data_IF_915962187285
#
_entry.id   IF_915962187285
#
_cell.length_a   1.000
_cell.length_b   1.000
_cell.length_c   1.000
_cell.angle_alpha   90.00
_cell.angle_beta   90.00
_cell.angle_gamma   90.00
#
_symmetry.space_group_name_H-M   'P 1'
#
loop_
_entity.id
_entity.type
_entity.pdbx_description
1 polymer ?
#
# COMPACT_ATOMS: atom_id res chain seq x y z
N UNK A 1 -24.98 9.87 -15.07
CA UNK A 1 -23.52 9.71 -15.54
C UNK A 1 -22.86 10.67 -15.01
N UNK A 2 -22.93 11.53 -13.52
CA UNK A 2 -22.34 12.50 -12.86
C UNK A 2 -22.23 11.89 -11.03
N UNK A 3 -23.18 10.63 -10.42
CA UNK A 3 -23.11 10.04 -8.96
C UNK A 3 -21.53 9.88 -8.78
N UNK A 4 -20.79 9.36 -9.86
CA UNK A 4 -19.64 8.22 -8.94
C UNK A 4 -18.46 9.16 -8.59
N UNK A 5 -18.10 10.44 -9.21
CA UNK A 5 -17.55 11.70 -9.43
C UNK A 5 -17.28 12.31 -7.88
N UNK A 6 -18.59 11.99 -7.31
CA UNK A 6 -18.80 13.12 -5.80
C UNK A 6 -17.79 12.16 -4.88
N UNK A 7 -18.79 10.98 -4.98
CA UNK A 7 -18.30 10.09 -3.58
C UNK A 7 -16.40 10.25 -3.53
N UNK A 8 -16.03 10.62 -4.35
CA UNK A 8 -14.56 10.45 -4.70
C UNK A 8 -14.10 11.28 -4.02
N UNK A 9 -14.82 12.69 -4.32
CA UNK A 9 -14.09 14.05 -3.56
C UNK A 9 -14.55 14.34 -2.36
N UNK A 10 -15.36 13.45 -1.19
CA UNK A 10 -15.35 13.46 0.15
C UNK A 10 -14.51 12.96 0.61
N UNK A 11 -14.31 11.21 0.39
CA UNK A 11 -13.58 10.52 1.24
C UNK A 11 -11.89 10.83 1.47
N UNK A 12 -11.37 11.59 0.81
CA UNK A 12 -9.93 12.24 0.55
C UNK A 12 -10.71 13.43 2.02
N UNK A 13 -11.28 13.75 2.28
CA UNK A 13 -11.72 14.66 3.20
C UNK A 13 -11.72 14.20 4.82
N UNK A 14 -11.97 13.34 5.14
CA UNK A 14 -12.74 12.88 6.63
C UNK A 14 -12.08 11.80 7.44
N UNK A 15 -10.46 11.44 7.29
CA UNK A 15 -9.69 10.88 7.38
C UNK A 15 -8.27 11.53 8.06
N UNK A 16 -9.05 13.01 8.72
CA UNK A 16 -8.60 14.33 9.03
C UNK A 16 -8.13 13.46 10.68
N UNK A 17 -6.82 14.57 11.00
CA UNK A 17 -6.46 14.95 12.12
C UNK A 17 -6.16 14.10 13.39
N UNK A 18 -5.09 13.85 13.67
CA UNK A 18 -4.40 14.46 15.36
C UNK A 18 -3.20 14.14 15.11
N UNK A 19 -2.30 15.11 15.13
CA UNK A 19 -0.92 15.65 16.02
C UNK A 19 0.00 14.64 16.63
N UNK A 20 1.13 14.81 16.25
CA UNK A 20 2.28 15.08 17.30
C UNK A 20 3.89 14.52 16.25
N UNK A 21 4.31 15.58 15.75
CA UNK A 21 5.82 14.95 15.42
C UNK A 21 6.10 13.66 14.73
N UNK A 22 4.71 13.00 14.43
CA UNK A 22 5.18 11.70 13.64
C UNK A 22 5.15 11.99 12.39
N UNK A 23 6.17 11.48 11.62
CA UNK A 23 6.20 10.50 10.49
C UNK A 23 5.02 10.61 9.50
N UNK A 24 4.23 11.26 8.49
CA UNK A 24 2.82 10.62 8.12
C UNK A 24 2.35 9.94 7.38
N UNK A 25 1.96 9.17 8.10
CA UNK A 25 1.87 7.31 7.24
C UNK A 25 0.57 7.59 6.68
N UNK A 26 0.62 7.26 5.02
CA UNK A 26 -0.97 7.46 4.79
C UNK A 26 -0.96 5.96 4.22
N UNK A 27 -2.32 5.21 4.06
CA UNK A 27 -2.22 3.97 3.59
C UNK A 27 -3.34 4.01 2.61
N UNK A 28 -3.83 3.47 1.49
CA UNK A 28 -4.89 2.77 0.88
C UNK A 28 -5.88 1.65 1.74
N UNK A 29 -6.76 1.09 1.11
CA UNK A 29 -7.50 0.12 1.60
C UNK A 29 -6.93 -0.99 1.48
N UNK A 30 -7.01 -2.53 1.47
CA UNK A 30 -6.18 -3.54 1.57
C UNK A 30 -7.10 -3.69 0.15
N UNK A 31 -6.23 -4.74 -1.17
CA UNK A 31 -6.99 -5.34 -2.08
C UNK A 31 -6.47 -6.86 -2.05
N UNK A 32 -7.55 -7.43 -1.75
CA UNK A 32 -6.84 -8.75 -2.11
C UNK A 32 -7.08 -9.58 -3.39
N UNK A 33 -6.18 -10.65 -3.34
CA UNK A 33 -5.60 -11.59 -4.21
C UNK A 33 -7.10 -12.17 -4.95
N UNK A 34 -7.00 -13.17 -6.28
CA UNK A 34 -7.89 -14.12 -6.51
C UNK A 34 -8.18 -14.84 -5.12
N UNK A 35 -7.46 -15.35 -4.61
CA UNK A 35 -7.88 -16.37 -2.93
C UNK A 35 -7.81 -16.20 -2.18
N UNK A 36 -8.21 -14.24 -2.23
CA UNK A 36 -8.44 -14.34 -0.63
C UNK A 36 -7.31 -14.04 0.38
N UNK A 37 -6.75 -14.95 0.16
CA UNK A 37 -5.17 -15.19 1.36
C UNK A 37 -4.50 -14.18 1.56
N UNK A 38 -3.84 -13.06 0.42
CA UNK A 38 -3.32 -12.53 0.00
C UNK A 38 -3.78 -10.98 -0.25
N UNK A 39 -3.73 -10.15 0.75
CA UNK A 39 -3.84 -8.87 0.27
C UNK A 39 -2.82 -7.56 0.33
N UNK A 40 -3.08 -6.47 -0.78
CA UNK A 40 -2.02 -5.49 -1.08
C UNK A 40 -2.53 -4.34 -0.24
N UNK A 41 -1.62 -3.07 -0.09
CA UNK A 41 -1.54 -2.05 0.05
C UNK A 41 -0.80 -1.01 -0.28
N UNK A 42 -1.09 0.21 -1.07
CA UNK A 42 -0.16 0.80 -1.21
C UNK A 42 0.27 1.87 0.21
N UNK A 43 1.41 2.25 0.92
CA UNK A 43 1.71 3.15 1.85
C UNK A 43 2.58 3.89 1.70
N UNK A 44 2.44 5.01 2.15
CA UNK A 44 2.82 6.52 1.80
C UNK A 44 3.64 6.98 2.99
N UNK A 45 4.98 7.37 3.40
CA UNK A 45 5.40 7.78 4.46
C UNK A 45 6.45 9.22 3.95
N UNK A 46 5.73 10.04 4.64
CA UNK A 46 6.64 11.78 4.39
C UNK A 46 7.66 11.10 5.23
N UNK A 47 8.87 11.79 4.98
CA UNK A 47 10.05 11.85 5.40
C UNK A 47 11.13 12.94 5.04
N UNK A 48 11.07 14.18 5.88
CA UNK A 48 12.33 14.99 5.36
C UNK A 48 11.83 15.85 4.23
N UNK A 49 10.44 15.88 3.91
CA UNK A 49 9.87 16.87 2.59
C UNK A 49 9.67 15.76 1.32
N UNK A 50 9.68 14.71 1.26
CA UNK A 50 9.98 13.60 0.49
C UNK A 50 8.97 12.66 0.69
N UNK A 51 8.23 12.04 -0.24
CA UNK A 51 6.80 11.09 -0.02
C UNK A 51 8.16 9.33 -0.62
N UNK A 52 8.29 8.92 0.54
CA UNK A 52 8.59 6.82 0.91
C UNK A 52 7.43 6.60 -0.04
N UNK A 53 7.43 5.57 -1.08
CA UNK A 53 6.12 4.71 -1.44
C UNK A 53 6.77 3.30 -0.97
N UNK A 54 5.38 3.09 -0.53
CA UNK A 54 6.19 1.26 0.06
C UNK A 54 4.68 0.08 -0.77
N UNK A 55 4.91 -0.94 -0.92
CA UNK A 55 3.53 -1.82 -0.36
C UNK A 55 3.64 -2.93 0.53
N UNK A 56 2.31 -2.80 0.65
CA UNK A 56 2.48 -3.75 2.18
C UNK A 56 1.52 -5.38 1.96
N UNK A 57 1.85 -6.03 2.15
CA UNK A 57 1.23 -7.11 1.87
C UNK A 57 0.49 -7.58 3.41
N UNK A 58 -0.39 -8.20 3.01
CA UNK A 58 -1.35 -9.06 3.89
C UNK A 58 -1.63 -10.29 3.79
N UNK A 59 -0.93 -11.38 4.64
CA UNK A 59 -1.42 -12.90 4.48
C UNK A 59 -2.36 -13.10 5.83
N UNK A 60 -3.15 -14.32 5.49
CA UNK A 60 -4.21 -14.67 6.09
C UNK A 60 -5.53 -14.38 6.01
N UNK A 61 -6.67 -15.23 6.14
CA UNK A 61 -8.22 -15.18 6.14
C UNK A 61 -8.57 -14.22 7.00
N UNK A 62 -8.31 -14.36 8.06
CA UNK A 62 -9.41 -13.41 9.10
C UNK A 62 -8.61 -12.61 10.06
N UNK A 63 -8.78 -11.65 11.06
CA UNK A 63 -8.05 -10.77 11.46
C UNK A 63 -7.30 -11.53 12.65
N UNK A 64 -7.35 -12.26 12.94
CA UNK A 64 -6.47 -13.33 14.02
C UNK A 64 -5.30 -13.83 13.36
N UNK A 65 -5.46 -14.26 12.08
CA UNK A 65 -4.60 -15.04 11.23
C UNK A 65 -3.68 -14.54 10.61
N UNK A 66 -4.34 -12.32 10.49
CA UNK A 66 -3.03 -11.20 9.90
C UNK A 66 -2.04 -11.69 10.10
N UNK A 67 -0.67 -11.68 9.11
CA UNK A 67 0.56 -11.39 8.96
C UNK A 67 0.73 -10.03 8.32
N UNK A 68 1.49 -9.07 8.49
CA UNK A 68 1.84 -7.93 7.78
C UNK A 68 3.05 -8.03 7.60
N UNK A 69 3.34 -7.37 6.32
CA UNK A 69 5.14 -7.58 5.56
C UNK A 69 5.13 -6.38 4.06
N UNK A 70 5.95 -5.28 4.30
CA UNK A 70 6.44 -4.32 3.32
C UNK A 70 7.25 -5.31 2.40
N UNK A 71 6.73 -5.65 1.28
CA UNK A 71 7.27 -6.22 0.10
C UNK A 71 7.65 -5.47 -1.19
N UNK A 72 7.61 -4.48 -1.13
CA UNK A 72 8.40 -3.39 -2.51
C UNK A 72 8.24 -1.94 -1.86
N UNK A 73 9.42 -2.02 -1.99
CA UNK A 73 9.84 -0.03 -2.10
C UNK A 73 9.51 0.66 -3.11
N UNK A 74 8.55 1.41 -3.43
CA UNK A 74 8.54 2.17 -4.53
C UNK A 74 9.55 3.63 -5.43
N UNK A 75 10.32 3.56 -4.00
CA UNK A 75 11.15 4.82 -3.78
C UNK A 75 10.76 5.85 -3.68
N UNK A 76 11.06 6.97 -3.62
CA UNK A 76 11.07 8.13 -3.14
C UNK A 76 10.61 9.17 -3.80
N UNK A 77 9.43 9.88 -3.91
CA UNK A 77 8.79 11.20 -4.77
C UNK A 77 8.75 12.58 -4.39
N UNK A 78 8.68 13.53 -4.67
CA UNK A 78 8.26 15.09 -4.28
C UNK A 78 6.80 15.43 -4.05
N UNK A 79 5.73 14.07 -4.76
CA UNK A 79 4.94 14.61 -4.12
C UNK A 79 3.99 12.99 -3.37
N UNK A 80 2.96 13.60 -2.97
CA UNK A 80 2.52 12.55 -2.12
C UNK A 80 1.38 12.03 -2.92
N UNK A 81 0.70 12.56 -4.29
CA UNK A 81 -0.21 11.53 -4.84
C UNK A 81 0.62 11.35 -6.01
N UNK A 82 1.80 11.43 -6.12
CA UNK A 82 2.19 10.12 -7.17
C UNK A 82 3.20 9.32 -6.43
N UNK A 83 3.79 9.38 -5.36
CA UNK A 83 4.25 8.51 -4.21
C UNK A 83 2.80 7.34 -4.25
N UNK A 84 1.64 7.80 -4.07
CA UNK A 84 0.37 6.85 -3.37
C UNK A 84 0.28 6.15 -4.88
N UNK A 85 -0.08 6.77 -6.24
CA UNK A 85 -0.76 6.65 -7.33
C UNK A 85 0.27 5.62 -7.95
N UNK A 86 1.58 5.90 -7.57
CA UNK A 86 2.81 4.83 -8.19
C UNK A 86 2.52 3.15 -7.08
N UNK A 87 2.68 3.49 -5.97
CA UNK A 87 2.60 2.60 -4.92
C UNK A 87 1.20 1.45 -4.89
N UNK A 88 -0.21 2.64 -5.15
CA UNK A 88 -1.43 2.07 -5.51
C UNK A 88 -1.06 1.02 -6.79
N UNK A 89 -0.43 1.34 -8.16
CA UNK A 89 -0.57 0.49 -9.73
C UNK A 89 0.20 -0.74 -8.85
N UNK A 90 1.45 -0.76 -8.03
CA UNK A 90 2.08 -1.77 -7.69
C UNK A 90 0.85 -2.85 -6.82
N UNK A 91 0.08 -2.96 -5.38
CA UNK A 91 -0.54 -3.23 -5.16
C UNK A 91 -1.67 -3.73 -5.81
N UNK A 92 -2.24 -3.04 -7.16
CA UNK A 92 -3.17 -3.86 -8.03
C UNK A 92 -2.89 -4.53 -8.78
N UNK A 93 -1.37 -4.34 -9.12
CA UNK A 93 -0.40 -5.39 -9.81
C UNK A 93 -0.24 -6.77 -9.61
N UNK A 94 -0.13 -6.61 -8.42
CA UNK A 94 0.20 -7.79 -7.04
C UNK A 94 -1.29 -8.32 -6.66
N UNK A 95 -1.78 -7.65 -6.43
CA UNK A 95 -3.57 -7.93 -6.38
C UNK A 95 -4.06 -9.30 -7.35
N UNK A 96 -3.63 -8.85 -8.96
CA UNK A 96 -4.55 -9.41 -9.92
C UNK A 96 -3.36 -10.81 -10.03
N UNK A 97 -2.54 -11.11 -9.33
CA UNK A 97 -1.89 -12.32 -9.82
C UNK A 97 -2.76 -13.46 -8.89
N UNK A 98 -2.89 -14.73 -10.01
CA UNK A 98 -3.21 -15.54 -9.13
C UNK A 98 -2.59 -16.58 -8.24
N UNK A 99 -1.20 -16.52 -7.84
CA UNK A 99 -0.55 -17.64 -6.99
C UNK A 99 0.35 -16.74 -6.32
N UNK A 100 0.48 -17.15 -5.33
CA UNK A 100 1.59 -16.05 -4.61
C UNK A 100 2.78 -15.95 -4.81
N UNK A 101 3.48 -14.97 -5.15
CA UNK A 101 5.08 -14.95 -5.62
C UNK A 101 5.01 -14.86 -3.55
N UNK A 102 6.03 -16.09 -3.90
CA UNK A 102 6.84 -15.71 -2.66
C UNK A 102 7.93 -14.94 -3.16
N UNK A 103 8.39 -13.39 -2.62
CA UNK A 103 9.72 -13.01 -2.89
C UNK A 103 10.48 -13.32 -2.10
N UNK A 104 10.93 -14.79 -2.84
CA UNK A 104 12.37 -15.33 -1.87
C UNK A 104 13.36 -13.99 -2.22
N UNK A 105 13.77 -14.15 -1.15
CA UNK A 105 15.12 -13.37 -0.93
C UNK A 105 16.25 -13.97 -1.47
N UNK A 106 16.39 -13.18 -2.81
CA UNK A 106 17.35 -13.13 -3.36
C UNK A 106 18.54 -12.98 -2.85
N UNK A 107 18.75 -12.53 -1.50
CA UNK A 107 19.91 -11.89 -1.00
C UNK A 107 20.45 -13.45 -0.02
N UNK A 108 20.37 -14.07 -0.24
CA UNK A 108 21.08 -15.40 -0.05
C UNK A 108 21.56 -16.37 -0.63
N UNK A 109 22.08 -16.20 -1.36
CA UNK A 109 23.45 -16.89 -2.21
C UNK A 109 24.19 -15.82 -3.14
N UNK A 110 25.50 -15.76 -2.48
CA UNK A 110 27.08 -14.93 -2.46
C UNK A 110 27.47 -15.84 -1.54
N UNK A 111 27.69 -16.31 -1.71
CA UNK A 111 29.00 -16.87 -0.67
C UNK A 111 29.50 -18.12 -1.78
#
# INVERSE_FOLDING_TARGET
MQFITVIRRVFYRLLDACTSGELITRHTDWIANHTGYLSFRAEVREEEGKFHAFVCKRTGYTAQTFSYERVIDCGTFDTFRHALSVAYSHACHLAYLRYAWAVTDYTADFH
#
